data_IF_659142119066
#
_entry.id   IF_659142119066
#
_cell.length_a   1.000
_cell.length_b   1.000
_cell.length_c   1.000
_cell.angle_alpha   90.00
_cell.angle_beta   90.00
_cell.angle_gamma   90.00
#
_symmetry.space_group_name_H-M   'P 1'
#
loop_
_entity.id
_entity.type
_entity.pdbx_description
1 polymer ?
#
# COMPACT_ATOMS: atom_id res chain seq x y z
N UNK A 1 18.37 11.85 23.29
CA UNK A 1 17.46 10.99 23.37
C UNK A 1 16.45 10.21 22.35
N UNK A 2 16.92 9.08 22.12
CA UNK A 2 17.03 8.09 20.89
C UNK A 2 15.40 8.47 20.82
N UNK A 3 14.41 8.61 19.96
CA UNK A 3 12.86 8.95 19.52
C UNK A 3 12.59 7.08 19.82
N UNK A 4 11.46 6.74 20.81
CA UNK A 4 10.69 5.90 21.19
C UNK A 4 10.19 5.55 19.14
N UNK A 5 10.53 3.98 19.16
CA UNK A 5 9.80 3.55 17.82
C UNK A 5 8.75 2.67 18.19
N UNK A 6 7.59 2.53 17.53
CA UNK A 6 6.62 1.48 17.53
C UNK A 6 7.38 0.36 16.86
N UNK A 7 7.53 -0.84 17.71
CA UNK A 7 8.48 -2.31 17.09
C UNK A 7 7.39 -3.11 16.16
N UNK A 8 7.79 -3.49 15.03
CA UNK A 8 6.89 -4.13 13.97
C UNK A 8 7.61 -5.94 14.06
N UNK A 9 6.58 -6.31 13.13
CA UNK A 9 6.64 -7.57 12.71
C UNK A 9 6.44 -7.60 10.88
N UNK A 10 7.25 -8.34 10.32
CA UNK A 10 6.72 -8.70 8.94
C UNK A 10 6.63 -10.51 8.72
N UNK A 11 4.98 -10.39 8.00
CA UNK A 11 4.66 -11.83 7.89
C UNK A 11 4.50 -12.08 6.68
N UNK A 12 5.81 -13.57 6.36
CA UNK A 12 5.74 -13.39 4.72
C UNK A 12 7.27 -13.06 4.21
N UNK A 13 8.20 -13.53 4.00
CA UNK A 13 9.72 -13.10 3.49
C UNK A 13 9.75 -13.51 2.18
N UNK A 14 8.90 -13.40 1.48
CA UNK A 14 9.22 -13.03 -0.45
C UNK A 14 9.80 -11.98 -0.74
N UNK A 15 9.48 -11.52 -1.74
CA UNK A 15 9.81 -10.15 -2.36
C UNK A 15 9.30 -8.84 -2.10
N UNK A 16 8.10 -9.21 -2.00
CA UNK A 16 7.49 -7.82 -1.03
C UNK A 16 7.99 -7.54 0.23
N UNK A 17 7.90 -8.75 1.14
CA UNK A 17 8.01 -8.70 2.67
C UNK A 17 9.67 -8.30 2.80
N UNK A 18 11.07 -8.97 1.64
CA UNK A 18 11.75 -8.10 2.02
C UNK A 18 12.53 -7.17 1.89
N UNK A 19 11.77 -6.11 0.33
CA UNK A 19 11.16 -4.97 0.41
C UNK A 19 11.22 -4.40 1.21
N UNK A 20 10.04 -4.51 1.54
CA UNK A 20 8.95 -3.83 2.83
C UNK A 20 10.05 -3.79 4.32
N UNK A 21 11.02 -4.63 4.65
CA UNK A 21 11.91 -4.52 5.40
C UNK A 21 12.51 -3.94 5.31
N UNK A 22 12.91 -2.92 4.28
CA UNK A 22 14.50 -2.35 4.11
C UNK A 22 13.70 -0.95 3.81
N UNK A 23 12.64 -0.75 4.16
CA UNK A 23 11.68 0.43 4.03
C UNK A 23 11.50 0.43 5.46
N UNK A 24 11.29 -0.60 6.44
CA UNK A 24 10.95 0.37 8.03
C UNK A 24 12.20 0.12 8.25
N UNK A 25 13.41 -0.56 7.63
CA UNK A 25 14.86 -0.36 8.74
C UNK A 25 14.84 1.13 8.50
N UNK A 26 14.83 1.57 7.37
CA UNK A 26 14.41 3.40 7.09
C UNK A 26 13.72 4.31 8.06
N UNK A 27 12.84 3.53 8.12
CA UNK A 27 11.56 4.34 9.14
C UNK A 27 12.42 5.20 10.48
N UNK A 28 11.71 6.93 10.57
CA UNK A 28 12.14 6.97 12.11
C UNK A 28 11.50 6.92 13.00
N UNK A 29 9.96 5.91 12.74
CA UNK A 29 9.03 6.09 13.80
C UNK A 29 8.94 4.23 13.93
N UNK A 30 9.25 3.44 13.59
CA UNK A 30 9.25 2.09 12.96
C UNK A 30 10.40 1.18 13.28
N UNK A 31 10.24 0.21 13.63
CA UNK A 31 10.93 -0.63 14.27
C UNK A 31 11.04 -2.05 14.13
N UNK A 32 11.20 -2.70 12.98
CA UNK A 32 11.53 -4.26 12.54
C UNK A 32 12.24 -5.10 13.54
N UNK A 33 11.58 -6.00 13.92
CA UNK A 33 11.72 -6.91 15.27
C UNK A 33 12.03 -8.50 14.77
N UNK A 34 10.93 -8.60 14.25
CA UNK A 34 10.72 -10.46 13.47
C UNK A 34 10.09 -10.19 12.17
N UNK A 35 10.51 -11.56 11.31
CA UNK A 35 10.57 -11.55 10.42
C UNK A 35 10.30 -13.43 10.26
N UNK A 36 8.92 -13.44 10.21
CA UNK A 36 8.29 -14.54 10.23
C UNK A 36 7.75 -15.34 8.40
N UNK A 37 8.48 -16.51 8.57
CA UNK A 37 8.28 -16.97 7.57
C UNK A 37 7.84 -19.33 7.72
N UNK A 38 7.83 -19.61 6.72
CA UNK A 38 7.30 -20.94 6.93
C UNK A 38 8.75 -22.11 6.36
N UNK A 39 9.59 -21.58 5.96
CA UNK A 39 10.82 -22.50 4.89
C UNK A 39 12.25 -22.01 5.63
N UNK A 40 12.29 -22.84 6.64
CA UNK A 40 13.98 -22.31 6.94
C UNK A 40 14.96 -22.39 6.01
N UNK A 41 14.57 -22.36 4.44
CA UNK A 41 15.98 -22.19 3.82
C UNK A 41 15.30 -20.99 3.01
N UNK A 42 14.74 -20.14 3.25
CA UNK A 42 14.33 -18.79 2.61
C UNK A 42 15.22 -17.84 2.79
N UNK A 43 15.61 -17.65 1.21
CA UNK A 43 16.79 -16.42 1.14
C UNK A 43 15.84 -15.24 2.15
N UNK A 44 14.65 -14.93 1.93
CA UNK A 44 14.24 -13.19 2.84
C UNK A 44 14.85 -13.76 4.32
N UNK A 45 14.52 -15.04 5.29
CA UNK A 45 14.96 -15.14 6.42
C UNK A 45 16.33 -14.92 6.66
N UNK A 46 16.92 -15.44 5.81
CA UNK A 46 18.07 -15.32 5.77
C UNK A 46 19.09 -13.98 5.93
N UNK A 47 18.37 -13.05 4.97
CA UNK A 47 18.82 -11.43 4.50
C UNK A 47 18.20 -11.17 6.46
N UNK A 48 16.91 -11.02 6.49
CA UNK A 48 16.39 -10.84 8.13
C UNK A 48 17.46 -10.98 8.54
N UNK A 49 17.94 -12.19 9.49
CA UNK A 49 18.97 -12.71 10.07
C UNK A 49 20.27 -11.76 9.71
N UNK A 50 20.96 -11.34 8.99
CA UNK A 50 21.86 -10.83 8.30
C UNK A 50 21.61 -9.88 8.87
N UNK A 51 20.59 -8.91 8.87
CA UNK A 51 20.56 -7.63 9.34
C UNK A 51 19.71 -7.34 10.88
N UNK A 52 20.30 -8.41 11.67
CA UNK A 52 19.63 -8.33 13.30
C UNK A 52 18.43 -8.38 13.39
N UNK A 53 17.80 -9.22 12.73
CA UNK A 53 16.28 -9.25 12.63
C UNK A 53 16.06 -10.28 13.29
N UNK A 54 14.88 -10.97 14.08
CA UNK A 54 14.87 -12.31 14.46
C UNK A 54 13.75 -13.01 13.83
N UNK A 55 13.86 -13.70 13.56
CA UNK A 55 13.39 -15.03 12.33
C UNK A 55 12.91 -16.32 13.02
N UNK A 56 11.91 -16.60 12.20
CA UNK A 56 11.28 -18.08 12.92
C UNK A 56 10.39 -18.80 11.54
N UNK A 57 10.71 -19.86 11.55
CA UNK A 57 9.99 -20.65 10.30
C UNK A 57 9.10 -21.78 10.46
N UNK A 58 8.62 -21.19 11.67
CA UNK A 58 7.44 -21.83 12.64
C UNK A 58 6.24 -21.33 11.71
N UNK A 59 6.00 -20.10 11.37
CA UNK A 59 4.71 -19.42 10.99
C UNK A 59 4.34 -18.07 12.08
N UNK A 60 2.88 -18.09 12.02
CA UNK A 60 2.75 -16.63 12.92
C UNK A 60 3.09 -17.64 14.33
N UNK A 61 2.95 -18.76 14.52
CA UNK A 61 2.67 -19.23 15.82
C UNK A 61 4.41 -19.47 16.78
N UNK A 62 5.15 -19.56 15.59
CA UNK A 62 6.74 -18.91 16.24
C UNK A 62 6.51 -17.73 16.41
N UNK A 63 5.83 -17.24 16.34
CA UNK A 63 6.34 -15.63 17.17
C UNK A 63 4.97 -15.37 18.04
N UNK A 64 4.18 -15.88 18.18
CA UNK A 64 3.14 -15.49 19.05
C UNK A 64 3.45 -15.47 20.54
N UNK A 65 4.65 -16.43 20.80
CA UNK A 65 5.33 -16.78 22.21
C UNK A 65 5.75 -15.07 22.47
N UNK A 66 6.16 -14.44 21.95
CA UNK A 66 7.20 -13.51 21.62
C UNK A 66 6.88 -12.11 21.74
N UNK A 67 5.09 -11.95 21.08
CA UNK A 67 4.76 -10.77 20.78
C UNK A 67 5.13 -9.81 22.11
N UNK A 68 4.34 -9.96 23.27
CA UNK A 68 4.50 -9.31 24.34
C UNK A 68 5.61 -9.11 25.03
N UNK A 69 6.76 -9.73 25.05
CA UNK A 69 7.97 -10.09 25.49
C UNK A 69 8.66 -8.80 24.31
N UNK A 70 8.44 -8.84 23.04
CA UNK A 70 9.75 -8.03 22.33
C UNK A 70 8.34 -6.97 21.74
N UNK A 71 7.61 -7.00 22.36
CA UNK A 71 6.35 -4.99 22.38
C UNK A 71 5.72 -5.52 20.93
N UNK A 72 5.64 -6.25 20.24
CA UNK A 72 5.14 -5.70 18.95
C UNK A 72 3.94 -5.28 18.58
N UNK A 73 3.55 -4.60 17.95
CA UNK A 73 2.60 -3.52 18.39
C UNK A 73 2.08 -3.67 16.72
N UNK A 74 2.68 -3.77 15.98
CA UNK A 74 2.28 -3.75 14.32
C UNK A 74 2.97 -4.89 13.67
N UNK A 75 1.92 -6.11 12.81
CA UNK A 75 2.25 -6.80 12.18
C UNK A 75 2.12 -6.16 10.32
N UNK A 76 2.66 -6.75 9.50
CA UNK A 76 2.67 -6.45 8.43
C UNK A 76 2.41 -7.81 7.41
N UNK A 77 1.39 -8.23 6.88
CA UNK A 77 1.11 -9.82 6.37
C UNK A 77 1.44 -10.18 4.62
N UNK A 78 2.25 -10.11 4.19
CA UNK A 78 2.81 -10.34 2.87
C UNK A 78 2.55 -11.65 2.17
N UNK A 79 1.94 -12.67 3.06
CA UNK A 79 1.63 -13.98 2.64
C UNK A 79 0.65 -14.53 1.78
N UNK A 80 -0.53 -14.85 2.00
CA UNK A 80 -1.71 -15.01 0.81
C UNK A 80 -2.85 -14.87 1.47
N UNK A 81 -3.89 -14.88 0.57
CA UNK A 81 -5.05 -14.54 1.24
C UNK A 81 -5.69 -15.60 2.79
N UNK A 82 -4.79 -17.05 1.99
CA UNK A 82 -5.52 -18.38 2.59
C UNK A 82 -5.20 -18.14 4.27
N UNK A 83 -4.08 -17.52 4.36
CA UNK A 83 -3.96 -18.13 5.80
C UNK A 83 -3.87 -16.23 6.58
N UNK A 84 -4.11 -15.32 5.55
CA UNK A 84 -4.23 -14.32 6.35
C UNK A 84 -4.78 -14.25 7.33
N UNK A 85 -6.26 -14.55 7.67
CA UNK A 85 -7.58 -14.42 7.81
C UNK A 85 -7.00 -15.20 9.71
N UNK A 86 -6.86 -16.08 9.34
CA UNK A 86 -6.53 -16.86 11.24
C UNK A 86 -5.02 -16.35 11.37
N UNK A 87 -3.68 -15.72 10.74
CA UNK A 87 -2.64 -14.71 11.32
C UNK A 87 -3.51 -13.82 11.99
N UNK A 88 -4.19 -12.88 11.02
CA UNK A 88 -5.27 -11.87 11.64
C UNK A 88 -5.59 -11.80 12.76
N UNK A 89 -6.54 -12.85 13.33
CA UNK A 89 -7.18 -13.21 14.20
C UNK A 89 -6.08 -13.44 15.64
N UNK A 90 -5.08 -14.24 15.01
CA UNK A 90 -3.91 -14.96 16.38
C UNK A 90 -3.36 -13.19 16.70
N UNK A 91 -3.09 -12.25 15.78
CA UNK A 91 -2.35 -11.65 16.12
C UNK A 91 -3.42 -10.59 16.80
N UNK A 92 -4.60 -9.93 16.47
CA UNK A 92 -5.14 -8.92 17.02
C UNK A 92 -5.76 -9.78 18.22
N UNK A 93 -6.00 -10.82 18.73
CA UNK A 93 -5.97 -11.23 19.75
C UNK A 93 -4.96 -10.31 21.27
N UNK A 94 -3.74 -10.20 20.15
CA UNK A 94 -2.52 -9.90 20.99
C UNK A 94 -2.77 -8.29 21.24
N UNK A 95 -3.16 -7.96 20.54
CA UNK A 95 -3.19 -6.46 20.23
C UNK A 95 -2.87 -5.77 19.82
N UNK A 96 -2.27 -6.68 18.37
CA UNK A 96 -1.49 -6.14 17.30
C UNK A 96 -2.42 -5.47 16.17
N UNK A 97 -1.60 -4.61 15.78
CA UNK A 97 -2.47 -4.36 14.26
C UNK A 97 -1.65 -4.91 13.45
N UNK A 98 -2.72 -4.74 12.38
CA UNK A 98 -2.48 -5.55 11.50
C UNK A 98 -2.60 -4.55 9.75
N UNK A 99 -1.24 -4.84 9.09
CA UNK A 99 -1.57 -4.06 7.48
C UNK A 99 -1.39 -5.48 6.81
N UNK A 100 -2.27 -5.78 6.17
CA UNK A 100 -2.38 -6.62 5.18
C UNK A 100 -2.23 -6.26 3.86
N UNK A 101 -1.22 -6.99 3.04
CA UNK A 101 -0.83 -6.75 1.99
C UNK A 101 -1.20 -7.94 0.89
N UNK A 102 -1.74 -8.66 1.39
CA UNK A 102 -2.26 -10.18 0.89
C UNK A 102 -3.90 -9.47 -0.26
N UNK A 103 -4.43 -10.27 -0.99
CA UNK A 103 -5.63 -10.13 -1.68
C UNK A 103 -6.85 -10.62 -0.38
N UNK A 104 -6.66 -10.97 0.29
CA UNK A 104 -7.71 -11.87 1.97
C UNK A 104 -8.71 -10.16 1.70
N UNK A 105 -8.68 -9.20 1.94
CA UNK A 105 -9.60 -7.81 2.13
C UNK A 105 -10.30 -7.77 3.19
N UNK A 106 -9.14 -8.21 3.84
CA UNK A 106 -10.33 -7.89 5.69
C UNK A 106 -9.83 -6.85 6.13
N UNK A 107 -10.79 -5.82 6.04
CA UNK A 107 -10.50 -4.45 6.69
C UNK A 107 -10.72 -3.65 5.73
N UNK A 108 -10.50 -2.65 6.19
CA UNK A 108 -11.17 -1.04 4.90
C UNK A 108 -9.30 -0.62 3.99
N UNK A 109 -9.61 -0.74 2.81
CA UNK A 109 -8.34 -0.33 1.93
C UNK A 109 -8.25 1.20 2.08
N UNK A 110 -7.05 1.14 1.86
CA UNK A 110 -6.32 2.65 2.13
C UNK A 110 -5.50 2.76 1.01
N UNK A 111 -5.52 4.44 0.89
CA UNK A 111 -4.33 5.04 0.06
C UNK A 111 -3.80 6.03 0.95
N UNK A 112 -2.93 6.16 1.59
CA UNK A 112 -2.34 6.54 2.31
C UNK A 112 -2.27 8.52 2.13
N UNK A 113 -2.83 9.04 1.11
CA UNK A 113 -2.66 10.32 0.87
C UNK A 113 -3.79 10.56 0.41
N UNK A 114 -5.00 9.64 0.44
CA UNK A 114 -6.18 10.21 0.38
C UNK A 114 -7.03 9.81 1.24
N UNK A 115 -7.58 8.86 1.92
CA UNK A 115 -8.02 8.36 2.98
C UNK A 115 -7.54 7.79 4.08
N UNK A 116 -6.03 8.15 5.11
CA UNK A 116 -5.42 7.13 5.63
C UNK A 116 -6.18 8.01 6.34
N UNK A 117 -5.74 9.48 7.03
CA UNK A 117 -5.95 10.10 7.79
C UNK A 117 -7.82 9.65 8.76
N UNK A 118 -8.85 9.49 7.82
CA UNK A 118 -10.01 9.20 8.21
C UNK A 118 -10.31 7.59 8.35
N UNK A 119 -9.12 6.86 8.20
CA UNK A 119 -9.22 5.54 8.27
C UNK A 119 -8.14 5.29 10.04
N UNK A 120 -7.45 6.22 10.34
CA UNK A 120 -6.84 5.62 11.47
C UNK A 120 -8.10 6.10 12.46
N UNK A 121 -8.71 7.27 12.25
CA UNK A 121 -9.87 7.80 12.94
C UNK A 121 -10.63 6.55 13.25
N UNK A 122 -11.00 5.38 12.42
CA UNK A 122 -12.15 4.22 12.82
C UNK A 122 -11.77 3.57 13.23
N UNK A 123 -10.12 3.75 13.90
CA UNK A 123 -9.86 2.27 14.75
C UNK A 123 -9.84 0.68 14.51
N UNK A 124 -9.78 0.55 13.44
CA UNK A 124 -10.07 -0.35 13.14
C UNK A 124 -8.79 -1.29 12.97
N UNK A 125 -8.48 -2.68 13.44
CA UNK A 125 -7.17 -3.53 13.56
C UNK A 125 -6.86 -3.97 12.79
N UNK A 126 -7.45 -4.01 11.48
CA UNK A 126 -6.85 -4.37 10.09
C UNK A 126 -6.85 -3.44 8.86
N UNK A 127 -6.15 -2.54 8.58
CA UNK A 127 -5.81 -1.93 7.83
C UNK A 127 -5.97 -2.66 6.52
N UNK A 128 -6.46 -2.77 5.59
CA UNK A 128 -6.02 -3.12 4.19
C UNK A 128 -5.32 -1.57 3.56
N UNK A 129 -4.47 -1.89 3.46
CA UNK A 129 -3.51 -1.68 2.08
C UNK A 129 -3.29 -1.68 1.01
N UNK A 130 -3.91 -2.65 0.93
CA UNK A 130 -4.05 -3.14 -0.29
C UNK A 130 -5.11 -3.11 -0.87
N UNK A 131 -4.99 -1.75 -1.08
CA UNK A 131 -5.45 -1.58 -2.57
C UNK A 131 -4.28 -1.88 -3.49
N UNK A 132 -4.94 -2.11 -4.94
CA UNK A 132 -4.04 -3.02 -5.71
C UNK A 132 -3.02 -1.73 -5.85
N UNK A 133 -1.68 -2.68 -6.91
CA UNK A 133 -0.73 -1.53 -7.16
C UNK A 133 -1.11 -0.57 -7.99
N UNK A 134 -1.90 -0.88 -9.06
CA UNK A 134 -2.35 0.22 -10.01
C UNK A 134 -3.58 1.47 -9.45
N UNK A 135 -3.76 0.31 -7.98
CA UNK A 135 -5.13 1.97 -7.18
C UNK A 135 -4.21 2.78 -6.63
N UNK A 136 -2.99 2.30 -5.90
CA UNK A 136 -2.61 3.25 -5.47
C UNK A 136 -1.77 4.08 -5.98
N UNK A 137 -1.74 3.66 -7.50
CA UNK A 137 -0.79 4.71 -7.95
C UNK A 137 -1.67 5.48 -8.78
N UNK A 138 -2.85 5.28 -8.78
CA UNK A 138 -3.69 5.71 -10.11
C UNK A 138 -4.70 7.06 -9.03
N UNK A 139 -5.33 6.36 -7.97
CA UNK A 139 -6.26 6.57 -7.19
C UNK A 139 -6.26 7.88 -6.61
N UNK A 140 -4.83 8.76 -6.40
CA UNK A 140 -4.91 9.62 -5.26
C UNK A 140 -4.68 11.07 -6.99
N UNK A 141 -4.59 10.51 -8.23
CA UNK A 141 -4.92 11.16 -9.65
C UNK A 141 -6.54 11.83 -9.53
N UNK A 142 -7.28 10.33 -9.33
CA UNK A 142 -8.40 10.27 -9.36
C UNK A 142 -9.61 11.83 -8.39
N UNK A 143 -8.92 11.09 -7.59
CA UNK A 143 -9.22 12.10 -6.07
C UNK A 143 -8.83 13.57 -5.90
N UNK A 144 -7.77 14.07 -6.80
CA UNK A 144 -7.25 15.13 -7.11
C UNK A 144 -8.19 16.08 -7.64
N UNK A 145 -8.46 15.35 -8.70
CA UNK A 145 -9.77 16.01 -9.90
C UNK A 145 -10.61 16.15 -8.86
N UNK A 146 -11.77 14.71 -8.22
CA UNK A 146 -12.92 15.00 -7.71
C UNK A 146 -13.48 15.67 -6.45
N UNK A 147 -11.84 16.24 -5.60
CA UNK A 147 -12.38 17.28 -4.17
C UNK A 147 -12.08 18.49 -4.85
N UNK A 148 -11.87 18.72 -6.68
CA UNK A 148 -12.04 20.19 -7.00
C UNK A 148 -13.47 20.28 -7.38
N UNK A 149 -14.10 18.92 -7.88
CA UNK A 149 -15.50 19.51 -8.80
C UNK A 149 -16.05 17.53 -8.74
N UNK A 150 -17.41 17.44 -8.91
CA UNK A 150 -17.80 15.95 -9.49
C UNK A 150 -17.25 15.61 -10.79
N UNK A 151 -16.82 14.38 -10.45
CA UNK A 151 -16.38 13.59 -11.75
C UNK A 151 -17.46 12.57 -11.51
N UNK A 152 -17.97 11.97 -12.80
CA UNK A 152 -19.23 11.28 -13.36
C UNK A 152 -18.53 9.66 -13.46
N UNK A 153 -17.27 9.89 -14.40
CA UNK A 153 -16.79 8.92 -14.57
C UNK A 153 -15.11 8.93 -14.32
N UNK A 154 -14.45 7.81 -13.76
CA UNK A 154 -12.98 7.71 -13.76
C UNK A 154 -12.29 6.21 -14.22
N UNK A 155 -11.42 6.29 -15.34
CA UNK A 155 -11.11 5.53 -15.56
C UNK A 155 -9.64 5.42 -15.81
N UNK A 156 -8.99 4.28 -15.24
CA UNK A 156 -7.38 4.10 -15.22
C UNK A 156 -6.57 3.08 -15.58
N UNK A 157 -5.53 3.15 -16.28
CA UNK A 157 -4.86 1.69 -16.84
C UNK A 157 -3.33 1.91 -16.31
N UNK A 158 -3.21 0.89 -15.65
CA UNK A 158 -1.81 0.64 -14.87
C UNK A 158 -1.15 -0.27 -15.90
N UNK A 159 0.34 0.32 -16.28
CA UNK A 159 0.91 -0.47 -17.51
C UNK A 159 2.34 -0.77 -16.66
N UNK A 160 2.13 -2.35 -16.47
CA UNK A 160 3.63 -2.97 -16.00
C UNK A 160 4.15 -3.95 -16.34
N UNK A 161 5.44 -4.11 -16.25
CA UNK A 161 6.94 -4.68 -16.75
C UNK A 161 5.80 -6.14 -16.49
N UNK A 162 6.18 -6.80 -17.34
CA UNK A 162 5.58 -8.81 -17.16
C UNK A 162 6.29 -9.00 -16.53
N UNK A 163 8.24 -8.53 -15.72
CA UNK A 163 8.30 -9.60 -14.90
C UNK A 163 8.03 -9.08 -13.70
N UNK A 164 7.52 -8.21 -13.34
CA UNK A 164 6.84 -7.72 -12.00
C UNK A 164 5.73 -7.59 -11.82
N UNK A 165 5.01 -8.68 -12.11
CA UNK A 165 3.33 -9.46 -12.54
C UNK A 165 3.66 -10.95 -11.96
N UNK A 166 3.48 -11.56 -11.12
CA UNK A 166 3.73 -13.31 -10.37
C UNK A 166 2.38 -13.52 -10.58
N UNK A 167 2.46 -14.75 -10.54
CA UNK A 167 1.56 -15.64 -10.86
C UNK A 167 0.18 -15.50 -10.17
N UNK A 168 0.40 -14.80 -9.16
CA UNK A 168 -0.72 -14.84 -7.96
C UNK A 168 -1.76 -13.69 -8.64
N UNK A 169 -1.04 -12.54 -9.83
CA UNK A 169 -1.88 -11.39 -10.12
C UNK A 169 -2.31 -11.86 -11.43
N UNK A 170 -1.75 -12.51 -12.15
CA UNK A 170 -2.16 -13.20 -13.31
C UNK A 170 -3.18 -14.43 -13.36
N UNK A 171 -3.35 -14.63 -12.54
CA UNK A 171 -4.53 -15.82 -11.89
C UNK A 171 -5.65 -14.81 -11.79
N UNK A 172 -5.62 -13.61 -11.12
CA UNK A 172 -6.53 -13.35 -10.52
C UNK A 172 -6.87 -11.34 -11.23
N UNK A 173 -6.61 -11.37 -12.49
CA UNK A 173 -6.54 -10.68 -13.33
C UNK A 173 -8.17 -9.69 -12.88
N UNK A 174 -9.22 -10.33 -13.02
CA UNK A 174 -10.78 -9.90 -12.58
C UNK A 174 -10.40 -9.37 -11.50
N UNK A 175 -10.01 -10.14 -10.46
CA UNK A 175 -9.98 -9.70 -9.23
C UNK A 175 -9.45 -8.02 -9.03
N UNK A 176 -8.48 -7.78 -9.56
CA UNK A 176 -7.81 -6.71 -9.61
C UNK A 176 -8.34 -5.70 -10.34
N UNK A 177 -8.71 -6.23 -11.21
CA UNK A 177 -9.93 -4.82 -11.51
C UNK A 177 -11.35 -4.39 -10.91
N UNK A 178 -11.62 -5.67 -10.45
CA UNK A 178 -13.27 -5.46 -9.78
C UNK A 178 -12.28 -4.17 -8.55
N UNK A 179 -11.27 -4.86 -7.87
CA UNK A 179 -11.20 -3.89 -6.54
C UNK A 179 -10.74 -2.37 -7.20
N UNK A 180 -9.50 -2.43 -8.09
CA UNK A 180 -9.36 -1.29 -8.41
C UNK A 180 -10.52 -0.16 -9.15
N UNK A 181 -11.72 -0.58 -9.98
CA UNK A 181 -12.48 -0.03 -10.39
C UNK A 181 -13.65 0.31 -9.12
N UNK A 182 -13.91 -0.04 -7.93
CA UNK A 182 -14.80 0.03 -6.78
C UNK A 182 -14.01 0.90 -5.92
N UNK A 183 -12.15 0.91 -5.98
CA UNK A 183 -11.76 2.17 -5.11
C UNK A 183 -11.70 3.15 -5.95
N UNK A 184 -11.51 3.43 -7.33
CA UNK A 184 -11.92 4.85 -8.02
C UNK A 184 -13.30 5.21 -7.68
N UNK A 185 -14.10 4.26 -7.76
CA UNK A 185 -15.55 5.51 -7.35
C UNK A 185 -15.11 5.60 -5.22
N UNK A 186 -14.95 4.53 -4.73
CA UNK A 186 -15.27 4.77 -3.08
C UNK A 186 -14.14 5.81 -2.67
N UNK A 187 -13.14 5.67 -2.96
CA UNK A 187 -11.81 6.42 -2.76
C UNK A 187 -11.57 7.65 -3.56
N UNK A 188 -11.32 7.28 -4.37
CA UNK A 188 -11.22 8.50 -5.89
C UNK A 188 -11.94 9.17 -5.46
N UNK A 189 -13.35 8.81 -5.86
CA UNK A 189 -14.45 9.77 -5.98
C UNK A 189 -15.39 9.72 -7.09
N UNK A 190 -15.15 9.23 -8.23
CA UNK A 190 -15.49 9.28 -8.77
C UNK A 190 -17.36 8.23 -9.04
N UNK A 191 -17.88 8.67 -9.87
CA UNK A 191 -19.61 8.37 -9.47
C UNK A 191 -19.38 6.77 -10.01
N UNK A 192 -18.53 6.54 -10.91
CA UNK A 192 -18.64 5.08 -11.78
C UNK A 192 -17.00 4.94 -11.98
N UNK A 193 -16.34 3.58 -11.82
CA UNK A 193 -15.00 3.50 -11.95
C UNK A 193 -14.39 2.36 -13.18
N UNK A 194 -13.79 2.62 -13.62
CA UNK A 194 -13.31 1.35 -14.62
C UNK A 194 -11.54 1.44 -14.68
N UNK A 195 -11.46 0.41 -14.67
CA UNK A 195 -9.37 -0.54 -13.84
C UNK A 195 -9.19 -1.23 -15.37
N UNK A 196 -7.97 -0.75 -15.83
CA UNK A 196 -7.58 -1.55 -16.92
C UNK A 196 -6.26 -2.07 -16.41
N UNK A 197 -5.58 -3.71 -16.52
CA UNK A 197 -4.23 -3.67 -16.03
C UNK A 197 -3.81 -3.83 -17.91
N UNK A 198 -2.40 -3.50 -18.38
CA UNK A 198 -1.47 -3.57 -19.37
C UNK A 198 -0.16 -4.21 -18.49
N UNK A 199 -0.15 -5.66 -19.26
CA UNK A 199 0.96 -6.10 -18.64
C UNK A 199 2.04 -6.34 -19.68
N UNK A 200 2.96 -5.70 -20.50
CA UNK A 200 4.04 -5.50 -20.98
C UNK A 200 5.27 -5.98 -21.01
N UNK A 201 5.06 -7.16 -22.10
CA UNK A 201 6.59 -7.96 -21.96
C UNK A 201 7.67 -7.36 -22.78
N UNK A 202 7.43 -5.75 -23.02
CA UNK A 202 8.91 -5.41 -23.57
C UNK A 202 10.23 -5.60 -22.62
N UNK A 203 11.22 -6.16 -23.61
CA UNK A 203 12.74 -5.68 -23.30
C UNK A 203 13.25 -4.47 -23.98
N UNK A 204 14.23 -3.71 -22.44
CA UNK A 204 14.41 -4.20 -21.78
C UNK A 204 13.07 -3.34 -20.72
N UNK A 205 12.74 -4.05 -19.79
CA UNK A 205 11.47 -3.79 -18.89
C UNK A 205 11.47 -1.95 -18.96
N UNK A 206 10.18 -2.05 -18.94
CA UNK A 206 9.31 -0.51 -18.74
C UNK A 206 9.53 -0.22 -17.34
N UNK A 207 9.40 0.63 -16.75
CA UNK A 207 8.61 1.42 -15.30
C UNK A 207 7.50 1.71 -15.34
N UNK A 208 6.78 1.37 -14.49
CA UNK A 208 5.72 1.47 -14.49
C UNK A 208 4.91 2.56 -14.83
N UNK A 209 3.74 3.10 -16.21
CA UNK A 209 2.77 3.91 -16.31
C UNK A 209 1.42 3.71 -16.12
N UNK A 210 1.00 4.97 -15.60
CA UNK A 210 -0.38 4.93 -15.18
C UNK A 210 -1.13 6.10 -15.64
N UNK A 211 -2.14 5.85 -16.70
CA UNK A 211 -2.82 6.72 -17.19
C UNK A 211 -4.73 6.58 -16.54
N UNK A 212 -4.81 8.08 -16.41
CA UNK A 212 -5.87 8.73 -15.27
C UNK A 212 -6.99 9.16 -16.56
N UNK A 213 -8.22 8.78 -16.74
CA UNK A 213 -8.96 9.98 -17.85
C UNK A 213 -10.35 10.17 -16.62
N UNK A 214 -10.39 11.04 -16.13
CA UNK A 214 -11.09 11.72 -15.59
C UNK A 214 -12.71 12.44 -15.91
N UNK A 215 -13.67 12.12 -16.46
CA UNK A 215 -15.14 13.06 -17.07
C UNK A 215 -15.88 13.54 -15.88
N UNK A 216 -15.76 15.16 -15.77
CA UNK A 216 -16.17 16.12 -15.09
C UNK A 216 -17.96 16.35 -15.54
N UNK A 217 -18.69 16.33 -14.50
CA UNK A 217 -20.41 16.58 -14.70
C UNK A 217 -20.25 17.95 -15.12
N UNK A 218 -19.76 19.14 -14.56
CA UNK A 218 -19.43 20.29 -15.36
C UNK A 218 -17.99 21.06 -16.04
N UNK A 219 -18.31 21.53 -16.56
CA UNK A 219 -16.93 22.72 -17.48
C UNK A 219 -15.55 22.08 -16.18
N UNK A 220 -14.81 21.77 -16.65
CA UNK A 220 -13.61 21.77 -15.76
C UNK A 220 -13.25 23.14 -15.23
N UNK A 221 -12.52 23.22 -14.28
CA UNK A 221 -11.82 24.39 -13.61
C UNK A 221 -10.29 24.28 -14.14
N UNK A 222 -9.77 24.81 -14.75
CA UNK A 222 -8.57 24.15 -15.13
C UNK A 222 -7.48 24.21 -13.79
N UNK A 223 -7.45 25.72 -13.69
CA UNK A 223 -6.39 26.05 -12.61
C UNK A 223 -6.69 25.63 -11.26
N UNK A 224 -7.84 24.98 -10.92
CA UNK A 224 -8.12 24.78 -9.66
C UNK A 224 -7.79 23.51 -9.78
N UNK A 225 -7.86 22.62 -10.75
CA UNK A 225 -7.27 20.60 -11.00
C UNK A 225 -5.86 21.28 -10.91
N UNK A 226 -5.35 21.57 -11.74
CA UNK A 226 -4.07 21.67 -11.82
C UNK A 226 -3.29 21.49 -10.47
N UNK A 227 -3.67 22.67 -10.06
CA UNK A 227 -3.41 23.03 -8.12
C UNK A 227 -3.60 21.93 -7.60
N UNK A 228 -4.75 21.02 -8.08
CA UNK A 228 -5.06 19.96 -6.86
C UNK A 228 -4.24 19.18 -7.44
N UNK A 229 -3.73 18.83 -8.30
CA UNK A 229 -3.33 17.52 -9.05
C UNK A 229 -1.81 17.66 -8.37
N UNK A 230 -0.94 18.58 -8.76
CA UNK A 230 0.48 19.07 -8.32
C UNK A 230 0.46 18.97 -6.74
N UNK A 231 -0.79 19.13 -5.95
CA UNK A 231 -0.65 19.48 -4.45
C UNK A 231 -0.51 17.67 -3.85
N UNK A 232 -1.41 17.15 -4.93
CA UNK A 232 -1.98 15.60 -4.44
C UNK A 232 -0.49 14.88 -4.80
N UNK A 233 0.43 15.03 -6.08
CA UNK A 233 1.40 14.36 -5.72
C UNK A 233 2.84 14.51 -4.89
N UNK A 234 2.98 15.76 -4.65
CA UNK A 234 3.71 16.07 -3.64
C UNK A 234 3.09 15.47 -2.34
N UNK A 235 2.26 15.07 -2.14
CA UNK A 235 1.52 14.27 -0.64
C UNK A 235 2.07 12.86 -1.40
N UNK A 236 2.03 12.10 -2.09
CA UNK A 236 2.08 10.80 -2.30
C UNK A 236 3.86 10.90 -2.36
N UNK A 237 4.71 11.63 -2.99
CA UNK A 237 5.89 11.51 -3.03
C UNK A 237 6.45 12.15 -1.76
N UNK A 238 6.00 11.93 -0.32
CA UNK A 238 6.44 12.27 0.80
C UNK A 238 6.83 10.26 0.69
N UNK A 239 5.80 9.63 0.29
CA UNK A 239 6.37 7.89 0.83
C UNK A 239 6.59 7.06 -0.36
N UNK A 240 6.72 7.99 -1.96
CA UNK A 240 6.91 7.25 -2.73
C UNK A 240 7.63 8.12 -3.86
N UNK A 241 8.80 8.32 -3.36
CA UNK A 241 9.84 9.50 -3.99
C UNK A 241 9.82 9.47 -5.61
N UNK A 242 9.72 7.78 -6.41
CA UNK A 242 9.88 7.81 -8.05
C UNK A 242 8.69 7.96 -8.37
N UNK A 243 7.42 8.95 -7.56
CA UNK A 243 5.80 9.04 -8.24
C UNK A 243 6.34 10.31 -9.45
N UNK A 244 6.11 10.40 -10.57
CA UNK A 244 6.70 11.61 -11.62
C UNK A 244 5.13 11.67 -12.74
N UNK A 245 4.69 12.93 -12.78
CA UNK A 245 4.34 13.35 -13.47
C UNK A 245 4.79 13.45 -15.06
N UNK A 246 4.34 12.26 -15.91
CA UNK A 246 4.99 12.72 -17.15
C UNK A 246 3.91 13.67 -18.16
N UNK A 247 2.77 14.15 -17.74
CA UNK A 247 1.74 14.91 -18.31
C UNK A 247 0.60 14.94 -18.03
N UNK A 248 0.67 16.37 -18.19
CA UNK A 248 -1.21 16.70 -17.69
C UNK A 248 -1.27 17.43 -16.42
N UNK A 249 -2.60 17.75 -16.07
CA UNK A 249 -3.57 17.73 -16.11
C UNK A 249 -3.80 18.18 -17.81
N UNK A 250 -4.46 17.72 -18.73
CA UNK A 250 -4.66 17.60 -20.11
C UNK A 250 -6.02 17.52 -19.98
N UNK A 251 -6.90 18.91 -20.82
CA UNK A 251 -8.02 19.19 -20.57
C UNK A 251 -8.83 18.87 -22.00
N UNK A 252 -9.71 18.40 -22.15
CA UNK A 252 -10.27 17.97 -23.66
C UNK A 252 -11.75 17.74 -23.47
N UNK A 253 -12.59 18.88 -23.88
CA UNK A 253 -14.37 18.76 -22.89
C UNK A 253 -14.22 18.64 -21.87
N UNK A 254 -15.10 17.73 -21.29
CA UNK A 254 -15.51 17.25 -19.96
C UNK A 254 -14.01 16.25 -19.19
N UNK A 255 -13.16 16.17 -20.15
CA UNK A 255 -12.10 14.83 -19.98
C UNK A 255 -11.01 15.40 -19.81
N UNK A 256 -10.52 15.18 -18.26
CA UNK A 256 -9.61 15.18 -17.58
C UNK A 256 -8.13 14.41 -17.91
N UNK A 257 -7.19 14.46 -18.15
CA UNK A 257 -6.38 13.24 -18.47
C UNK A 257 -4.98 13.67 -17.83
N UNK A 258 -4.58 12.75 -16.77
CA UNK A 258 -2.69 12.71 -16.48
C UNK A 258 -2.46 11.39 -16.48
N UNK A 259 -0.99 11.48 -16.92
CA UNK A 259 -0.40 10.66 -17.17
C UNK A 259 0.77 10.49 -16.04
N UNK A 260 1.26 9.45 -15.26
CA UNK A 260 2.26 8.78 -14.53
C UNK A 260 2.95 8.37 -14.48
N UNK A 261 3.99 7.99 -13.77
CA UNK A 261 4.54 7.02 -13.80
C UNK A 261 5.67 7.05 -12.33
N UNK A 262 5.74 5.69 -12.28
CA UNK A 262 6.69 5.55 -11.01
C UNK A 262 7.78 4.64 -11.03
N UNK A 263 8.79 5.07 -10.81
CA UNK A 263 10.06 4.63 -10.72
C UNK A 263 10.01 3.83 -9.13
N UNK A 264 10.96 2.60 -9.19
CA UNK A 264 10.65 1.76 -7.63
C UNK A 264 12.30 2.93 -7.54
N UNK A 265 12.34 2.47 -5.99
CA UNK A 265 13.17 2.83 -5.22
C UNK A 265 14.87 2.43 -5.67
N UNK A 266 14.56 0.88 -6.12
CA UNK A 266 15.65 0.17 -6.41
C UNK A 266 16.55 -0.65 -4.89
N UNK A 267 15.40 -0.54 -3.57
CA UNK A 267 15.81 -0.83 -2.56
C UNK A 267 16.63 -2.88 -2.98
N UNK A 268 15.39 -3.23 -2.35
CA UNK A 268 15.49 -4.55 -3.21
C UNK A 268 15.03 -5.05 -4.73
N UNK A 269 13.65 -4.81 -4.68
CA UNK A 269 13.33 -4.93 -6.30
C UNK A 269 13.48 -3.77 -6.90
N UNK A 270 14.13 -4.36 -8.45
CA UNK A 270 14.61 -3.32 -8.96
C UNK A 270 13.82 -1.93 -9.35
N UNK A 271 14.30 -0.84 -10.21
CA UNK A 271 13.64 0.19 -10.59
C UNK A 271 12.42 0.27 -11.25
N UNK A 272 12.39 -0.74 -12.43
CA UNK A 272 11.43 -0.63 -13.29
C UNK A 272 10.08 -0.82 -12.18
N UNK A 273 10.16 -2.16 -11.61
CA UNK A 273 8.72 -2.45 -10.41
C UNK A 273 8.55 -1.67 -9.65
N UNK A 274 7.96 -0.32 -9.62
CA UNK A 274 7.13 0.63 -9.11
C UNK A 274 6.06 0.22 -8.94
N UNK A 275 5.13 -0.77 -9.76
CA UNK A 275 4.05 -0.99 -9.09
C UNK A 275 4.56 -2.12 -7.91
N UNK A 276 5.40 -2.53 -7.28
CA UNK A 276 5.53 -3.43 -6.15
C UNK A 276 6.05 -2.37 -5.25
N UNK A 277 6.89 -1.48 -5.93
CA UNK A 277 7.71 -0.34 -4.62
C UNK A 277 6.21 0.66 -4.28
N UNK A 278 5.66 0.40 -4.93
CA UNK A 278 4.71 1.80 -4.42
C UNK A 278 3.75 1.03 -3.54
N UNK A 279 3.02 -0.63 -3.25
CA UNK A 279 3.02 -1.22 -2.45
C UNK A 279 3.32 -1.11 -0.93
N UNK A 280 4.83 -1.29 -1.03
CA UNK A 280 5.45 -1.37 -0.04
C UNK A 280 5.31 0.11 0.92
N UNK A 281 5.76 0.85 -0.49
CA UNK A 281 5.43 2.38 0.04
C UNK A 281 4.80 2.76 0.93
N UNK A 282 3.60 2.22 0.57
CA UNK A 282 2.34 1.97 1.17
C UNK A 282 1.77 1.73 2.12
N UNK A 283 2.48 0.98 2.42
CA UNK A 283 2.71 -0.32 3.81
C UNK A 283 2.86 0.45 5.02
N UNK A 284 4.25 1.02 4.30
CA UNK A 284 5.02 1.13 5.70
C UNK A 284 4.44 2.79 6.02
N UNK A 285 3.91 3.74 5.17
CA UNK A 285 3.24 4.70 5.61
C UNK A 285 1.98 4.52 6.55
N UNK A 286 1.23 3.68 5.61
CA UNK A 286 0.07 3.44 6.84
C UNK A 286 0.71 3.26 8.08
N UNK A 287 1.93 2.25 8.40
CA UNK A 287 2.19 1.65 9.39
C UNK A 287 2.40 3.09 10.56
N UNK A 288 2.99 4.12 10.06
CA UNK A 288 4.00 5.04 9.92
C UNK A 288 2.97 5.81 10.62
N UNK A 289 1.68 6.47 10.28
CA UNK A 289 0.46 7.10 10.54
C UNK A 289 0.02 6.29 12.20
N UNK A 290 -0.26 5.07 12.24
CA UNK A 290 -0.65 4.37 13.23
C UNK A 290 0.30 4.77 14.30
N UNK A 291 1.55 4.86 14.05
CA UNK A 291 2.75 4.62 14.91
C UNK A 291 2.40 5.91 15.26
N UNK A 292 2.38 7.22 14.84
CA UNK A 292 1.93 8.60 15.12
C UNK A 292 1.11 8.59 16.46
N UNK A 293 0.04 7.93 16.16
CA UNK A 293 -1.50 7.93 16.65
C UNK A 293 -0.79 7.07 17.73
N UNK A 294 -0.30 5.77 17.83
CA UNK A 294 0.03 5.24 19.26
C UNK A 294 1.03 6.12 20.16
N UNK A 295 2.22 6.62 19.56
CA UNK A 295 3.12 7.39 20.71
C UNK A 295 2.13 8.74 21.00
N UNK A 296 1.38 9.32 20.57
CA UNK A 296 0.66 10.48 20.95
C UNK A 296 -0.22 9.75 22.14
N UNK A 297 -0.39 8.59 21.97
CA UNK A 297 -1.70 7.82 23.39
C UNK A 297 -2.98 8.24 22.54
N UNK A 298 -3.16 8.81 21.25
CA UNK A 298 -4.35 8.97 20.80
C UNK A 298 -5.09 7.65 20.15
N UNK A 299 -4.34 6.89 20.42
CA UNK A 299 -4.77 5.05 18.99
C UNK A 299 -4.24 4.16 20.65
N UNK A 300 -5.15 3.33 21.47
CA UNK A 300 -4.69 2.28 22.31
C UNK A 300 -5.08 1.05 21.59
N UNK A 301 -4.11 0.04 21.09
CA UNK A 301 -4.32 -1.19 20.80
C UNK A 301 -5.15 -2.04 21.75
N UNK A 302 -4.77 -2.13 23.08
CA UNK A 302 -5.74 -3.44 23.94
C UNK A 302 -7.08 -3.07 23.98
N UNK A 303 -7.69 -1.89 23.56
CA UNK A 303 -9.32 -1.18 23.38
C UNK A 303 -9.89 -1.78 22.49
N UNK A 304 -9.08 -2.00 21.14
CA UNK A 304 -9.33 -2.09 19.51
C UNK A 304 -9.32 -3.59 19.76
N UNK A 305 -8.67 -4.23 20.70
CA UNK A 305 -8.95 -5.99 20.41
C UNK A 305 -10.32 -6.38 21.04
N UNK A 306 -10.85 -5.66 22.11
CA UNK A 306 -11.87 -5.86 22.78
C UNK A 306 -13.13 -6.01 22.29
N UNK A 307 -12.91 -5.14 21.08
CA UNK A 307 -14.45 -4.69 20.57
C UNK A 307 -14.79 -5.84 19.41
N UNK A 308 -14.21 -6.75 19.06
CA UNK A 308 -14.37 -7.54 18.05
C UNK A 308 -15.57 -8.58 18.96
#
# INVERSE_FOLDING_TARGET
MTQKKIKCALIGPGNIGTDLLMKLQRSPILEPVWMVGIDPESDGLKRAREMGIKTTAEGVDGLLPFVKEDGIQIAFDATSAYVHAENSRKLNELGVLMIDLTPAAIGPYCVPSVNLAEKVAEKAMNXXXXVTCGGQATIPMVAAVSRVQAVSYGEIVATVSSRSVGPGTRKNIDEFTRTTSGAVEKIGGAQKGKAIIVINPAEPPLIMRDTIHCLTVDTPKPAEIEASVHAMIKEVQKYVPGYKLVNGPVIDGNRVSIYMEVEGLGDYLPKYAGNLDIMTAAAARTAEMFAEEILAGRFELAEAAVAV
#
